data_IF_750912699722
#
_entry.id   IF_750912699722
#
_cell.length_a   1.000
_cell.length_b   1.000
_cell.length_c   1.000
_cell.angle_alpha   90.00
_cell.angle_beta   90.00
_cell.angle_gamma   90.00
#
_symmetry.space_group_name_H-M   'P 1'
#
loop_
_entity.id
_entity.type
_entity.pdbx_description
1 polymer ?
#
# COMPACT_ATOMS: atom_id res chain seq x y z
N UNK A 1 1.69 3.90 25.35
CA UNK A 1 0.71 4.39 24.10
C UNK A 1 1.35 4.19 22.87
N UNK A 2 0.53 3.51 21.90
CA UNK A 2 0.98 3.32 21.03
C UNK A 2 1.66 4.48 19.96
N UNK A 3 3.12 4.29 19.72
CA UNK A 3 3.94 5.06 19.30
C UNK A 3 3.06 5.64 17.28
N UNK A 4 2.58 6.68 17.18
CA UNK A 4 2.33 6.69 15.78
C UNK A 4 3.34 8.24 15.05
N UNK A 5 3.57 7.80 14.11
CA UNK A 5 3.87 8.82 13.51
C UNK A 5 3.66 9.50 12.16
N UNK A 6 3.08 10.51 12.35
CA UNK A 6 2.85 11.29 11.11
C UNK A 6 3.40 11.43 10.20
N UNK A 7 2.61 11.17 8.44
CA UNK A 7 3.45 11.21 7.54
C UNK A 7 3.42 12.30 7.22
N UNK A 8 4.33 13.16 6.95
CA UNK A 8 4.30 14.63 6.16
C UNK A 8 5.51 14.64 5.30
N UNK A 9 5.65 15.96 4.21
CA UNK A 9 6.81 15.96 3.50
C UNK A 9 8.46 14.99 3.82
N UNK A 10 8.64 15.37 5.10
CA UNK A 10 10.30 15.04 5.45
C UNK A 10 10.10 13.64 5.76
N UNK A 11 9.10 13.28 5.93
CA UNK A 11 9.14 11.50 6.48
C UNK A 11 9.26 10.94 4.79
N UNK A 12 7.86 11.31 3.90
CA UNK A 12 7.97 10.93 2.78
C UNK A 12 9.24 11.14 1.69
N UNK A 13 10.15 12.01 1.77
CA UNK A 13 11.47 12.45 1.39
C UNK A 13 11.73 11.03 2.00
N UNK A 14 12.25 10.99 3.50
CA UNK A 14 13.08 9.52 3.98
C UNK A 14 12.42 8.18 3.71
N UNK A 15 10.84 7.88 3.51
CA UNK A 15 10.39 6.85 3.37
C UNK A 15 11.14 6.54 0.88
N UNK A 16 10.88 7.39 0.81
CA UNK A 16 11.33 7.35 -0.99
C UNK A 16 12.66 6.88 -0.63
N UNK A 17 13.91 7.77 -0.22
CA UNK A 17 14.85 6.85 -0.09
C UNK A 17 15.15 5.88 -0.01
N UNK A 18 14.28 5.58 1.74
CA UNK A 18 14.61 4.42 1.79
C UNK A 18 13.74 3.21 1.02
N UNK A 19 13.18 3.42 0.25
CA UNK A 19 12.19 2.48 -0.37
C UNK A 19 13.22 2.58 -1.54
N UNK A 20 13.93 3.36 -2.21
CA UNK A 20 15.14 2.93 -2.91
C UNK A 20 16.34 2.29 -2.55
N UNK A 21 16.97 1.99 -1.89
CA UNK A 21 17.74 1.30 -1.05
C UNK A 21 16.83 -0.11 -0.92
N UNK A 22 16.26 -0.06 -0.01
CA UNK A 22 15.47 -1.05 0.19
C UNK A 22 15.11 -2.04 -0.77
N UNK A 23 14.61 -2.00 -1.83
CA UNK A 23 14.26 -2.10 -2.64
C UNK A 23 14.86 -3.00 -3.83
N UNK A 24 16.68 -3.11 -3.73
CA UNK A 24 17.18 -3.89 -4.22
C UNK A 24 17.08 -3.67 -5.59
N UNK A 25 17.10 -2.24 -6.32
CA UNK A 25 16.89 -2.28 -8.10
C UNK A 25 15.35 -2.56 -8.53
N UNK A 26 14.53 -2.84 -7.95
CA UNK A 26 13.37 -2.98 -8.30
C UNK A 26 12.38 -2.02 -7.30
N UNK A 27 10.59 -1.98 -7.86
CA UNK A 27 9.65 -1.43 -6.82
C UNK A 27 9.57 -0.28 -7.58
N UNK A 28 9.29 0.33 -8.67
CA UNK A 28 9.34 1.28 -9.19
C UNK A 28 10.29 2.64 -8.93
N UNK A 29 10.57 4.26 -9.76
CA UNK A 29 11.33 5.23 -9.72
C UNK A 29 11.11 5.76 -8.38
N UNK A 30 12.16 6.17 -8.12
CA UNK A 30 11.84 7.72 -7.10
C UNK A 30 11.13 8.77 -7.83
N UNK A 31 11.18 8.99 -8.56
CA UNK A 31 10.27 10.64 -9.15
C UNK A 31 9.06 9.92 -9.05
N UNK A 32 8.43 8.42 -9.34
CA UNK A 32 7.43 8.17 -9.80
C UNK A 32 6.51 8.07 -8.04
N UNK A 33 7.20 7.60 -6.64
CA UNK A 33 7.28 7.62 -5.43
C UNK A 33 7.22 9.11 -4.89
N UNK A 34 7.80 9.82 -5.22
CA UNK A 34 7.47 11.36 -4.86
C UNK A 34 6.25 12.19 -5.26
N UNK A 35 6.20 11.83 -6.34
CA UNK A 35 5.05 12.07 -7.24
C UNK A 35 3.46 11.64 -6.38
N UNK A 36 3.44 10.29 -6.15
CA UNK A 36 2.55 9.37 -5.60
C UNK A 36 2.77 9.58 -4.28
N UNK A 37 3.69 9.89 -3.49
CA UNK A 37 3.31 10.16 -1.85
C UNK A 37 2.66 11.78 -1.65
N UNK A 38 3.70 13.05 -2.59
CA UNK A 38 3.13 13.69 -2.47
C UNK A 38 1.62 13.89 -2.83
N UNK A 39 0.84 13.65 -3.88
CA UNK A 39 -0.16 13.23 -3.92
C UNK A 39 -1.43 12.60 -3.09
N UNK A 40 -0.71 11.69 -2.70
CA UNK A 40 -1.49 11.24 -1.15
C UNK A 40 -1.27 12.09 0.22
N UNK A 41 -0.67 12.57 0.13
CA UNK A 41 -0.59 13.04 1.38
C UNK A 41 -1.79 14.69 1.13
N UNK A 42 -1.76 14.95 -0.01
CA UNK A 42 -3.36 15.84 -0.45
C UNK A 42 -4.81 15.42 -0.29
N UNK A 43 -4.50 13.98 0.27
CA UNK A 43 -6.20 13.10 0.63
C UNK A 43 -6.73 13.53 1.70
N UNK A 44 -5.55 13.02 3.05
CA UNK A 44 -5.93 13.60 3.95
C UNK A 44 -5.10 13.52 5.43
N UNK A 45 -5.04 13.00 6.36
CA UNK A 45 -4.21 12.79 7.45
C UNK A 45 -3.58 11.26 7.25
N UNK A 46 -2.30 11.02 7.22
CA UNK A 46 -1.41 9.79 7.02
C UNK A 46 -0.93 9.93 8.42
N UNK A 47 -0.76 8.15 9.05
CA UNK A 47 -0.26 7.64 10.21
C UNK A 47 0.57 6.42 9.84
N UNK A 48 1.81 6.52 10.42
CA UNK A 48 1.76 5.44 10.74
C UNK A 48 2.08 4.23 11.73
N UNK A 49 1.77 3.54 11.70
CA UNK A 49 1.39 3.31 13.09
C UNK A 49 2.54 1.50 13.18
N UNK A 50 3.14 1.57 14.37
CA UNK A 50 3.44 -0.06 14.40
C UNK A 50 2.81 -1.18 14.48
N UNK A 51 3.15 -2.18 13.75
CA UNK A 51 1.97 -3.76 13.88
C UNK A 51 1.73 -3.94 15.50
N UNK A 52 2.63 -4.26 16.01
CA UNK A 52 2.54 -4.52 17.90
C UNK A 52 1.34 -3.24 18.32
N UNK A 53 1.14 -2.27 18.12
CA UNK A 53 0.64 -0.98 18.51
C UNK A 53 -1.15 -1.09 18.21
N UNK A 54 -1.54 -2.24 16.93
CA UNK A 54 -2.66 -2.42 16.85
C UNK A 54 -3.25 -3.74 17.34
N UNK A 55 -4.63 -4.16 17.44
CA UNK A 55 -5.22 -4.91 17.85
C UNK A 55 -4.90 -6.78 16.50
N UNK A 56 -5.12 -7.45 17.67
CA UNK A 56 -4.62 -9.17 17.06
C UNK A 56 -5.83 -9.31 15.86
N UNK A 57 -6.96 -8.69 16.10
CA UNK A 57 -8.61 -8.77 15.22
C UNK A 57 -8.59 -8.10 14.38
N UNK A 58 -7.59 -7.13 14.00
CA UNK A 58 -7.17 -5.81 13.14
C UNK A 58 -7.37 -6.56 11.87
N UNK A 59 -8.57 -6.41 10.84
CA UNK A 59 -8.04 -6.64 9.38
C UNK A 59 -7.30 -5.69 8.49
N UNK A 60 -6.13 -6.03 8.49
CA UNK A 60 -4.96 -5.23 7.61
C UNK A 60 -5.32 -5.98 5.97
N UNK A 61 -4.89 -5.13 5.12
CA UNK A 61 -5.14 -5.17 3.91
C UNK A 61 -3.91 -5.21 3.36
N UNK A 62 -3.56 -5.56 2.35
CA UNK A 62 -2.04 -5.39 1.40
C UNK A 62 -2.51 -4.24 0.14
N UNK A 63 -2.24 -3.07 -0.01
CA UNK A 63 -1.96 -2.93 -1.21
C UNK A 63 -0.77 -3.05 -2.03
N UNK A 64 -1.08 -3.27 -3.26
CA UNK A 64 -0.28 -3.55 -4.23
C UNK A 64 -0.91 -2.88 -5.53
N UNK A 65 -0.28 -2.46 -6.56
CA UNK A 65 -0.29 -1.75 -7.47
C UNK A 65 0.25 -2.78 -8.53
N UNK A 66 -0.31 -3.76 -9.82
CA UNK A 66 -0.01 -4.49 -10.81
C UNK A 66 -0.61 -3.63 -12.14
N UNK A 67 0.61 -2.69 -13.18
CA UNK A 67 0.85 -2.19 -14.22
C UNK A 67 1.41 -2.79 -15.14
N UNK A 68 1.58 -2.58 -16.37
CA UNK A 68 1.90 -2.87 -17.68
C UNK A 68 2.96 -1.81 -17.64
N UNK A 69 4.57 -1.95 -17.50
CA UNK A 69 5.31 -1.03 -17.69
C UNK A 69 5.21 -0.42 -18.98
N UNK A 70 5.10 -1.13 -19.99
CA UNK A 70 5.25 -1.02 -21.34
C UNK A 70 4.13 -0.16 -21.81
N UNK A 71 3.21 0.04 -21.21
CA UNK A 71 1.70 0.82 -21.69
C UNK A 71 1.87 2.25 -21.47
N UNK A 72 1.70 2.36 -23.43
CA UNK A 72 1.46 4.25 -23.45
C UNK A 72 0.59 5.02 -22.89
N UNK A 73 -0.55 4.63 -22.15
CA UNK A 73 -1.36 4.88 -21.65
C UNK A 73 -1.79 4.39 -20.44
N UNK A 74 -1.72 4.84 -19.19
CA UNK A 74 -1.19 4.51 -17.93
C UNK A 74 -3.22 5.06 -17.33
N UNK A 75 -3.97 4.66 -17.30
CA UNK A 75 -5.09 5.17 -16.70
C UNK A 75 -5.65 4.73 -15.20
N UNK A 76 -4.87 5.54 -14.28
CA UNK A 76 -5.26 4.79 -12.99
C UNK A 76 -5.82 6.08 -12.09
N UNK A 77 -6.51 6.71 -11.84
CA UNK A 77 -7.06 7.45 -10.85
C UNK A 77 -6.76 7.17 -9.71
N UNK A 78 -6.57 8.56 -8.45
CA UNK A 78 -6.67 8.16 -7.20
C UNK A 78 -7.91 7.27 -6.35
N UNK A 79 -9.22 8.04 -6.84
CA UNK A 79 -10.22 7.28 -6.40
C UNK A 79 -10.58 5.91 -6.98
N UNK A 80 -9.72 5.28 -7.54
CA UNK A 80 -10.13 3.84 -7.85
C UNK A 80 -9.08 3.10 -6.77
N UNK A 81 -7.96 3.47 -6.53
CA UNK A 81 -7.61 2.86 -4.99
C UNK A 81 -8.46 2.90 -3.87
N UNK A 82 -9.54 4.39 -3.86
CA UNK A 82 -10.13 4.34 -2.81
C UNK A 82 -11.64 3.51 -2.78
N UNK A 83 -11.98 3.41 -4.15
CA UNK A 83 -13.10 2.43 -4.72
C UNK A 83 -12.68 0.77 -4.35
N UNK A 84 -11.58 1.22 -4.43
CA UNK A 84 -11.00 -1.00 -4.49
C UNK A 84 -11.39 -1.26 -2.68
N UNK A 85 -11.17 -0.18 -2.03
CA UNK A 85 -11.53 -0.49 -0.18
C UNK A 85 -13.14 -0.59 0.17
N UNK A 86 -13.64 0.21 -0.63
CA UNK A 86 -15.39 0.79 -0.64
C UNK A 86 -15.92 -1.09 -1.37
N UNK A 87 -15.27 -1.29 -2.06
CA UNK A 87 -15.93 -2.47 -3.06
C UNK A 87 -15.54 -3.87 -1.81
N UNK A 88 -14.46 -3.80 -0.93
CA UNK A 88 -13.81 -5.11 -0.52
C UNK A 88 -15.24 -5.00 0.51
N UNK A 89 -15.29 -3.67 1.49
CA UNK A 89 -16.30 -3.80 2.48
C UNK A 89 -17.33 -3.66 1.96
N UNK A 90 -18.20 -3.47 0.63
CA UNK A 90 -19.15 -3.43 1.04
C UNK A 90 -19.56 -5.06 0.26
N UNK A 91 -18.58 -5.98 -0.24
CA UNK A 91 -18.95 -7.17 -0.81
C UNK A 91 -18.85 -8.20 0.73
N UNK A 92 -17.89 -8.11 1.45
CA UNK A 92 -17.64 -8.85 2.09
C UNK A 92 -18.52 -8.57 3.87
N UNK A 93 -18.81 -7.20 3.94
CA UNK A 93 -19.25 -7.03 5.43
C UNK A 93 -18.07 -6.76 6.28
N UNK A 94 -16.73 -6.75 5.84
CA UNK A 94 -15.39 -6.97 6.36
C UNK A 94 -14.99 -5.23 6.45
N UNK A 95 -14.97 -4.87 8.01
CA UNK A 95 -14.32 -3.68 8.16
C UNK A 95 -12.62 -3.21 7.93
N UNK A 96 -11.94 -2.64 7.12
CA UNK A 96 -10.41 -2.81 7.16
C UNK A 96 -10.02 -1.83 8.45
N UNK A 97 -9.46 -2.03 8.94
CA UNK A 97 -8.60 -1.36 10.22
C UNK A 97 -7.39 -1.09 10.14
N UNK A 98 -6.54 -1.32 8.74
CA UNK A 98 -5.35 -0.70 8.43
C UNK A 98 -4.96 -1.74 7.21
N UNK A 99 -3.85 -0.66 6.90
CA UNK A 99 -3.28 -0.80 5.72
C UNK A 99 -1.67 -1.18 5.66
N UNK A 100 -1.12 -1.99 4.84
CA UNK A 100 0.66 -2.69 4.51
C UNK A 100 0.99 -2.31 3.22
N UNK A 101 1.71 -1.92 2.59
CA UNK A 101 2.17 -2.01 1.67
C UNK A 101 2.81 -3.39 0.93
N UNK A 102 2.37 -4.12 -0.51
CA UNK A 102 2.93 -5.27 -0.66
C UNK A 102 4.80 -5.03 -0.76
N UNK A 103 5.41 -4.31 -0.71
CA UNK A 103 6.97 -4.34 -1.32
C UNK A 103 7.62 -3.17 -0.97
N UNK A 104 9.17 -2.77 -0.82
CA UNK A 104 9.74 -1.62 -0.96
C UNK A 104 10.37 -1.01 -2.35
N UNK A 105 10.23 -0.12 -2.03
CA UNK A 105 10.62 0.38 -3.99
C UNK A 105 10.56 1.82 -3.78
N UNK A 106 11.12 2.49 -4.92
CA UNK A 106 10.96 3.75 -4.98
C UNK A 106 9.84 4.33 -5.21
N UNK A 107 8.89 3.60 -5.98
CA UNK A 107 7.55 4.01 -5.70
C UNK A 107 6.64 3.03 -4.94
N UNK A 108 6.73 1.46 -4.94
CA UNK A 108 5.75 0.99 -4.31
C UNK A 108 5.74 0.91 -2.85
N UNK A 109 6.55 1.75 -2.01
CA UNK A 109 6.50 1.78 -0.90
C UNK A 109 5.04 3.04 -0.40
N UNK A 110 4.90 3.79 -1.58
CA UNK A 110 3.55 4.67 -1.01
C UNK A 110 2.39 3.63 -1.79
N UNK A 111 2.60 2.73 -2.13
CA UNK A 111 1.10 1.22 -1.99
C UNK A 111 0.55 1.36 -1.02
N UNK A 112 -0.93 2.14 -0.95
CA UNK A 112 -1.80 2.07 0.13
C UNK A 112 -1.71 3.59 0.70
N UNK A 113 -0.83 4.42 0.48
CA UNK A 113 -0.58 5.38 0.78
C UNK A 113 -2.27 6.47 0.76
N UNK A 114 -2.25 6.68 -0.57
CA UNK A 114 -3.94 7.45 -0.90
C UNK A 114 -5.10 6.63 -0.33
N UNK A 115 -4.93 5.56 0.45
CA UNK A 115 -6.37 4.73 0.71
C UNK A 115 -6.55 5.32 2.13
N UNK A 116 -4.74 5.02 2.84
CA UNK A 116 -5.06 5.15 4.08
C UNK A 116 -5.42 6.88 4.20
N UNK A 117 -4.79 7.43 3.99
CA UNK A 117 -5.04 9.43 3.72
C UNK A 117 -6.46 9.76 3.52
N UNK A 118 -6.90 9.11 2.14
CA UNK A 118 -8.55 9.55 2.05
C UNK A 118 -9.45 8.86 2.87
N UNK A 119 -9.43 7.08 3.66
CA UNK A 119 -9.99 7.10 4.29
C UNK A 119 -10.07 7.10 6.19
N UNK A 120 -8.98 7.56 6.31
CA UNK A 120 -8.22 7.90 7.69
C UNK A 120 -8.07 6.63 8.11
N UNK A 121 -7.44 6.09 7.83
CA UNK A 121 -7.30 4.37 8.20
C UNK A 121 -6.04 4.57 8.77
N UNK A 122 -5.26 3.51 9.54
CA UNK A 122 -3.79 3.32 9.47
C UNK A 122 -3.26 3.13 8.54
N UNK A 123 -2.16 3.72 8.28
CA UNK A 123 -0.78 2.94 7.37
C UNK A 123 0.04 2.25 8.56
N UNK A 124 0.49 0.66 8.35
CA UNK A 124 0.62 0.03 9.13
C UNK A 124 2.42 -0.38 8.93
N UNK A 125 3.28 -0.38 9.63
CA UNK A 125 4.90 -0.50 9.41
C UNK A 125 5.11 -1.86 9.50
N UNK A 126 5.01 -2.55 8.39
CA UNK A 126 5.00 -4.12 8.21
C UNK A 126 4.93 -4.16 6.56
N UNK A 127 5.74 -3.79 5.75
CA UNK A 127 6.17 -4.04 4.58
C UNK A 127 6.45 -5.20 3.91
N UNK A 128 5.29 -6.31 3.71
CA UNK A 128 5.82 -7.54 3.82
C UNK A 128 6.94 -8.09 3.25
N UNK A 129 7.61 -8.30 2.69
CA UNK A 129 9.09 -8.83 2.70
C UNK A 129 10.04 -8.05 2.32
N UNK A 130 9.85 -6.72 2.69
CA UNK A 130 10.82 -5.59 3.01
C UNK A 130 11.41 -4.93 1.28
N UNK A 131 11.18 -6.08 0.89
CA UNK A 131 11.86 -5.73 -0.61
C UNK A 131 11.68 -5.41 -1.80
N UNK A 132 11.27 -5.17 -3.14
CA UNK A 132 10.91 -5.35 -4.29
C UNK A 132 11.25 -6.70 -5.02
N UNK A 133 9.96 -7.01 -5.72
CA UNK A 133 9.98 -8.52 -5.84
C UNK A 133 9.57 -8.26 -7.23
N UNK A 134 9.52 -9.29 -8.18
CA UNK A 134 8.85 -9.87 -9.38
C UNK A 134 7.75 -10.30 -9.79
N UNK A 135 7.23 -10.99 -8.43
CA UNK A 135 5.46 -11.93 -8.56
C UNK A 135 5.24 -11.52 -7.20
N UNK A 136 3.70 -11.62 -7.23
CA UNK A 136 2.98 -11.25 -6.60
C UNK A 136 3.00 -11.93 -5.10
N UNK A 137 3.33 -13.29 -5.20
CA UNK A 137 3.19 -14.28 -4.33
C UNK A 137 4.35 -13.98 -3.46
N UNK A 138 5.70 -13.19 -3.97
CA UNK A 138 6.59 -13.15 -3.00
C UNK A 138 6.22 -11.95 -1.99
N UNK A 139 5.09 -11.51 -2.25
CA UNK A 139 4.51 -9.76 -1.76
C UNK A 139 3.81 -10.69 -0.68
N UNK A 140 3.19 -11.68 -0.94
CA UNK A 140 1.55 -12.32 -0.10
C UNK A 140 2.20 -12.95 0.89
N UNK A 141 3.55 -13.00 1.70
CA UNK A 141 3.62 -13.32 3.01
C UNK A 141 3.52 -15.37 3.08
N UNK A 142 4.14 -16.17 1.80
CA UNK A 142 3.42 -16.82 1.44
C UNK A 142 2.23 -17.72 2.54
N UNK A 143 1.43 -16.60 2.47
CA UNK A 143 0.28 -17.30 2.53
C UNK A 143 -1.02 -17.88 1.57
N UNK A 144 -0.22 -18.45 0.70
CA UNK A 144 -0.76 -19.06 -0.62
C UNK A 144 0.00 -21.06 -0.06
N UNK A 145 0.98 -21.06 1.07
CA UNK A 145 0.87 -22.03 1.16
C UNK A 145 0.33 -22.40 2.68
N UNK A 146 -0.28 -21.54 3.16
CA UNK A 146 -1.03 -21.88 4.61
C UNK A 146 -2.15 -22.78 4.39
N UNK A 147 -2.69 -23.93 4.47
CA UNK A 147 -3.51 -24.87 4.21
C UNK A 147 -5.07 -23.92 4.59
N UNK A 148 -6.17 -24.33 3.63
CA UNK A 148 -7.26 -23.17 3.92
C UNK A 148 -7.35 -22.10 3.68
N UNK A 149 -5.84 -21.62 3.65
CA UNK A 149 -6.34 -19.58 3.33
C UNK A 149 -6.77 -19.60 2.11
N UNK A 150 -7.88 -18.20 2.48
CA UNK A 150 -8.80 -17.77 1.41
C UNK A 150 -8.05 -16.33 1.02
N UNK A 151 -8.13 -16.18 -0.11
CA UNK A 151 -7.64 -14.69 -0.45
C UNK A 151 -8.65 -14.31 -1.32
N UNK A 152 -9.01 -12.96 -0.52
CA UNK A 152 -10.17 -12.34 -0.92
C UNK A 152 -9.79 -11.07 -1.57
N UNK A 153 -9.92 -10.52 -2.72
CA UNK A 153 -9.01 -9.55 -3.62
C UNK A 153 -9.99 -8.57 -3.98
N UNK A 154 -10.20 -7.26 -4.22
CA UNK A 154 -10.68 -6.25 -5.00
C UNK A 154 -10.20 -5.80 -5.70
N UNK A 155 -10.34 -5.41 -7.16
CA UNK A 155 -9.34 -4.62 -8.02
C UNK A 155 -10.36 -3.45 -8.92
N UNK A 156 -10.16 -2.34 -9.26
CA UNK A 156 -10.80 -0.94 -9.74
C UNK A 156 -9.70 -1.14 -10.90
N UNK A 157 -10.24 -1.00 -12.57
CA UNK A 157 -9.83 -0.66 -13.62
C UNK A 157 -10.02 0.67 -14.31
N UNK A 158 -9.61 1.42 -15.06
CA UNK A 158 -10.35 2.45 -15.52
C UNK A 158 -10.99 2.06 -16.90
N UNK A 159 -11.50 3.62 -17.32
CA UNK A 159 -12.09 3.20 -18.67
C UNK A 159 -11.16 2.63 -20.22
N UNK A 160 -10.72 1.81 -20.73
CA UNK A 160 -9.98 1.74 -21.47
C UNK A 160 -10.64 2.61 -23.03
#
# INVERSE_FOLDING_TARGET
MARKIKIDEEILNYAVFGGCILGGGGGGSRKLGMESGKAALKYGNLELIDINDITEDTIIITASAVGAPAASLQYVLPEYHIRTIKLFEENTGIKIGGIITNENGGASTMNGWTEAAALDIPFIDAPCNGRAHPTGVMGSMNLNNVEGYVSCQAAVGGES
#
